data_IF_383350903505
#
_entry.id   IF_383350903505
#
_cell.length_a   1.000
_cell.length_b   1.000
_cell.length_c   1.000
_cell.angle_alpha   90.00
_cell.angle_beta   90.00
_cell.angle_gamma   90.00
#
_symmetry.space_group_name_H-M   'P 1'
#
loop_
_entity.id
_entity.type
_entity.pdbx_description
1 polymer ?
#
# COMPACT_ATOMS: atom_id res chain seq x y z
N UNK A 1 23.77 -67.26 15.60
CA UNK A 1 23.20 -67.38 16.86
C UNK A 1 21.66 -67.39 16.65
N UNK A 2 20.61 -68.69 16.75
CA UNK A 2 19.39 -69.38 15.70
C UNK A 2 18.07 -68.47 16.08
N UNK A 3 17.25 -68.07 15.68
CA UNK A 3 16.49 -68.88 14.71
C UNK A 3 15.01 -69.38 15.58
N UNK A 4 13.85 -69.00 15.41
CA UNK A 4 12.58 -69.61 15.51
C UNK A 4 12.26 -70.71 16.04
N UNK A 5 10.19 -70.15 16.26
CA UNK A 5 9.37 -71.13 16.08
C UNK A 5 8.65 -71.22 17.21
N UNK A 6 7.15 -71.21 16.82
CA UNK A 6 6.44 -72.01 16.61
C UNK A 6 6.46 -73.31 17.46
N UNK A 7 5.00 -73.34 18.66
CA UNK A 7 3.64 -74.21 18.30
C UNK A 7 3.10 -74.74 19.69
N UNK A 8 2.02 -74.23 19.44
CA UNK A 8 0.70 -76.18 20.09
C UNK A 8 0.64 -76.29 21.19
N UNK A 9 0.06 -76.23 21.90
CA UNK A 9 -1.72 -76.84 21.99
C UNK A 9 -2.74 -76.39 23.22
N UNK A 10 -3.53 -76.45 22.45
CA UNK A 10 -5.06 -76.80 23.21
C UNK A 10 -5.37 -78.21 23.72
N UNK A 11 -6.19 -77.83 24.96
CA UNK A 11 -7.04 -78.86 25.03
C UNK A 11 -8.33 -78.88 25.67
N UNK A 12 -9.54 -78.83 25.87
CA UNK A 12 -10.25 -79.70 25.37
C UNK A 12 -11.73 -79.33 25.01
N UNK A 13 -12.73 -80.17 24.32
CA UNK A 13 -13.97 -80.12 24.33
C UNK A 13 -14.78 -80.50 25.10
N UNK A 14 -16.04 -79.91 24.44
CA UNK A 14 -17.50 -80.24 25.84
C UNK A 14 -18.93 -79.79 25.04
N UNK A 15 -19.38 -81.11 24.15
CA UNK A 15 -20.54 -81.24 24.07
C UNK A 15 -21.96 -79.89 23.56
N UNK A 16 -22.45 -80.54 22.39
CA UNK A 16 -23.95 -80.19 22.22
C UNK A 16 -24.35 -79.72 21.31
N UNK A 17 -24.80 -80.60 20.17
CA UNK A 17 -25.78 -80.33 18.57
C UNK A 17 -26.81 -80.41 19.02
N UNK A 18 -28.08 -79.21 18.53
CA UNK A 18 -29.34 -78.91 18.35
C UNK A 18 -29.82 -78.35 19.17
N UNK A 19 -30.42 -77.23 18.22
CA UNK A 19 -31.56 -76.85 18.16
C UNK A 19 -32.69 -75.65 18.60
N UNK A 20 -33.09 -74.31 18.36
CA UNK A 20 -34.26 -73.71 17.97
C UNK A 20 -34.23 -72.08 19.11
N UNK A 21 -34.12 -71.24 18.62
CA UNK A 21 -34.69 -70.55 17.98
C UNK A 21 -35.31 -69.41 19.83
N UNK A 22 -34.45 -68.65 20.33
CA UNK A 22 -35.28 -66.93 20.31
C UNK A 22 -34.28 -66.12 21.16
N UNK A 23 -35.41 -65.04 21.35
CA UNK A 23 -34.82 -63.71 21.87
C UNK A 23 -33.11 -63.24 21.26
N UNK A 24 -33.26 -62.26 20.47
CA UNK A 24 -33.18 -60.67 20.54
C UNK A 24 -32.79 -59.67 21.53
N UNK A 25 -31.89 -58.99 20.71
CA UNK A 25 -31.71 -57.62 20.99
C UNK A 25 -29.62 -57.41 21.50
N UNK A 26 -28.99 -57.94 20.96
CA UNK A 26 -27.60 -57.17 21.07
C UNK A 26 -27.46 -56.04 20.17
N UNK A 27 -27.75 -55.11 20.59
CA UNK A 27 -26.94 -53.71 20.55
C UNK A 27 -26.70 -53.23 19.96
N UNK A 28 -26.26 -53.02 18.27
CA UNK A 28 -25.78 -52.25 17.45
C UNK A 28 -25.42 -50.87 17.56
N UNK A 29 -25.23 -49.93 18.80
CA UNK A 29 -24.95 -48.41 19.35
C UNK A 29 -23.74 -48.79 18.37
N UNK A 30 -23.82 -48.02 16.79
CA UNK A 30 -22.99 -47.72 15.82
C UNK A 30 -23.27 -45.52 16.40
N UNK A 31 -22.31 -45.97 17.04
CA UNK A 31 -22.31 -44.24 17.78
C UNK A 31 -21.81 -43.58 16.72
N UNK A 32 -22.83 -42.77 16.22
CA UNK A 32 -22.86 -41.75 14.70
C UNK A 32 -21.85 -40.31 15.82
N UNK A 33 -20.60 -40.10 15.46
CA UNK A 33 -19.45 -39.72 15.69
C UNK A 33 -20.25 -38.66 14.62
N UNK A 34 -20.88 -37.63 15.20
CA UNK A 34 -21.37 -36.69 14.69
C UNK A 34 -19.66 -35.19 14.68
N UNK A 35 -19.12 -35.41 13.70
CA UNK A 35 -17.86 -34.51 13.62
C UNK A 35 -18.75 -33.46 13.20
N UNK A 36 -18.57 -32.19 14.84
CA UNK A 36 -19.04 -31.27 15.04
C UNK A 36 -18.07 -29.89 14.28
N UNK A 37 -18.44 -29.83 13.29
CA UNK A 37 -17.65 -28.63 12.15
C UNK A 37 -17.48 -27.45 13.68
N UNK A 38 -16.05 -27.22 13.62
CA UNK A 38 -15.50 -26.48 14.06
C UNK A 38 -15.99 -25.11 13.75
N UNK A 39 -16.22 -24.21 15.01
CA UNK A 39 -16.62 -22.82 14.54
C UNK A 39 -15.29 -21.63 14.19
N UNK A 40 -15.33 -21.26 12.68
CA UNK A 40 -14.14 -20.21 12.39
C UNK A 40 -14.23 -18.92 13.12
N UNK A 41 -15.55 -18.29 13.02
CA UNK A 41 -15.96 -17.10 13.15
C UNK A 41 -17.17 -16.87 14.03
N UNK A 42 -17.06 -16.36 14.82
CA UNK A 42 -18.12 -15.73 15.81
C UNK A 42 -18.89 -14.20 15.76
N UNK A 43 -19.90 -14.28 15.06
CA UNK A 43 -21.05 -12.83 15.16
C UNK A 43 -20.68 -12.24 16.86
N UNK A 44 -20.06 -10.73 16.25
CA UNK A 44 -19.84 -10.48 17.71
C UNK A 44 -20.54 -9.01 18.01
N UNK A 45 -21.09 -8.55 16.93
CA UNK A 45 -22.37 -7.34 17.15
C UNK A 45 -23.33 -7.83 15.37
N UNK A 46 -24.50 -7.86 16.03
CA UNK A 46 -25.22 -7.81 14.63
C UNK A 46 -26.54 -6.48 15.15
N UNK A 47 -26.87 -5.77 13.77
CA UNK A 47 -28.08 -5.21 14.23
C UNK A 47 -28.70 -5.01 12.88
N UNK A 48 -29.97 -5.30 13.07
CA UNK A 48 -30.68 -5.13 11.76
C UNK A 48 -31.09 -6.51 11.70
N UNK A 49 -31.46 -6.83 10.27
CA UNK A 49 -32.07 -8.41 9.82
C UNK A 49 -30.55 -8.78 8.97
N UNK A 50 -29.78 -10.03 9.55
CA UNK A 50 -29.09 -10.47 9.69
C UNK A 50 -28.88 -12.47 9.06
N UNK A 51 -28.66 -12.62 8.17
CA UNK A 51 -28.63 -14.14 7.45
C UNK A 51 -27.49 -15.01 7.08
N UNK A 52 -27.51 -16.10 7.39
CA UNK A 52 -26.25 -16.87 7.19
C UNK A 52 -27.13 -18.32 6.45
N UNK A 53 -26.65 -18.33 5.13
CA UNK A 53 -27.19 -19.35 4.19
C UNK A 53 -25.98 -20.72 4.39
N UNK A 54 -26.21 -21.77 5.33
CA UNK A 54 -25.37 -22.65 5.04
C UNK A 54 -24.81 -23.65 4.16
N UNK A 55 -24.10 -24.35 3.63
CA UNK A 55 -24.07 -25.41 2.62
C UNK A 55 -25.10 -26.44 2.48
N UNK A 56 -25.85 -26.35 3.13
CA UNK A 56 -26.75 -27.26 3.75
C UNK A 56 -28.15 -26.86 2.94
N UNK A 57 -27.97 -25.53 2.49
CA UNK A 57 -29.00 -24.71 2.11
C UNK A 57 -29.77 -24.51 3.16
N UNK A 58 -29.71 -24.76 4.28
CA UNK A 58 -30.45 -23.74 5.49
C UNK A 58 -30.12 -22.73 5.45
N UNK A 59 -31.13 -21.63 5.26
CA UNK A 59 -31.05 -20.17 5.88
C UNK A 59 -31.85 -19.70 7.04
N UNK A 60 -30.74 -19.34 8.07
CA UNK A 60 -31.00 -18.92 9.42
C UNK A 60 -30.42 -17.44 9.49
N UNK A 61 -31.52 -16.84 10.74
CA UNK A 61 -31.43 -15.57 11.37
C UNK A 61 -30.29 -15.80 12.19
N UNK A 62 -29.12 -14.33 11.90
CA UNK A 62 -27.64 -14.67 12.82
C UNK A 62 -28.00 -13.61 13.92
N UNK A 63 -27.95 -14.11 15.08
CA UNK A 63 -27.79 -13.57 16.31
C UNK A 63 -25.87 -12.75 16.91
N UNK A 64 -26.11 -12.40 17.81
CA UNK A 64 -24.67 -12.24 18.62
C UNK A 64 -24.65 -13.57 19.04
N UNK A 65 -23.18 -13.91 19.06
CA UNK A 65 -22.41 -15.22 19.34
C UNK A 65 -22.98 -16.46 17.94
N UNK A 66 -23.21 -15.99 16.83
CA UNK A 66 -23.51 -16.82 16.22
C UNK A 66 -22.17 -17.65 15.59
N UNK A 67 -22.20 -18.49 15.24
CA UNK A 67 -20.76 -19.27 14.79
C UNK A 67 -20.93 -19.58 13.43
N UNK A 68 -20.17 -19.06 13.18
CA UNK A 68 -20.00 -19.20 11.73
C UNK A 68 -19.06 -21.12 10.82
N UNK A 69 -18.95 -21.23 10.06
CA UNK A 69 -18.68 -22.19 9.70
C UNK A 69 -17.76 -21.90 8.14
N UNK A 70 -16.78 -23.00 7.31
CA UNK A 70 -16.60 -22.59 6.03
C UNK A 70 -17.62 -23.37 5.47
N UNK A 71 -18.07 -22.41 3.96
CA UNK A 71 -18.76 -22.32 3.35
C UNK A 71 -20.05 -21.62 3.34
N UNK A 72 -20.12 -20.75 4.72
CA UNK A 72 -21.52 -20.11 4.72
C UNK A 72 -21.39 -18.92 4.21
N UNK A 73 -22.80 -18.52 3.71
CA UNK A 73 -22.46 -16.83 3.09
C UNK A 73 -23.55 -16.49 4.01
N UNK A 74 -22.73 -15.01 4.61
CA UNK A 74 -23.48 -14.04 5.49
C UNK A 74 -24.35 -13.43 4.63
N UNK A 75 -24.98 -12.38 5.06
CA UNK A 75 -25.93 -11.54 3.96
C UNK A 75 -26.87 -10.57 5.15
N UNK A 76 -26.43 -9.00 5.17
CA UNK A 76 -26.90 -7.50 5.40
C UNK A 76 -28.09 -7.56 4.83
N UNK A 77 -28.81 -7.49 5.30
CA UNK A 77 -30.08 -6.37 4.62
C UNK A 77 -30.34 -5.33 4.16
N UNK A 78 -30.84 -3.68 4.42
CA UNK A 78 -30.65 -2.88 4.37
C UNK A 78 -30.94 -2.27 5.62
N UNK A 79 -30.03 -1.38 5.70
CA UNK A 79 -30.59 -1.10 7.73
C UNK A 79 -29.65 -1.83 8.71
N UNK A 80 -28.76 -3.22 8.19
CA UNK A 80 -28.74 -4.37 8.92
C UNK A 80 -26.93 -4.38 9.14
N UNK A 81 -26.34 -4.16 9.83
CA UNK A 81 -24.96 -4.59 9.65
C UNK A 81 -24.57 -5.80 10.95
N UNK A 82 -23.47 -6.47 10.28
CA UNK A 82 -22.64 -7.94 11.23
C UNK A 82 -20.99 -7.23 11.80
N UNK A 83 -20.75 -7.74 12.84
CA UNK A 83 -19.35 -7.68 13.07
C UNK A 83 -19.00 -9.08 13.43
N UNK A 84 -17.94 -9.66 12.92
CA UNK A 84 -17.20 -10.72 12.86
C UNK A 84 -15.95 -10.78 13.70
N UNK A 85 -15.65 -11.60 14.36
CA UNK A 85 -14.32 -12.29 14.84
C UNK A 85 -13.98 -13.28 14.37
N UNK A 86 -12.85 -13.57 13.76
CA UNK A 86 -12.44 -15.03 13.23
C UNK A 86 -11.40 -15.28 14.84
N UNK A 87 -11.43 -17.18 14.79
CA UNK A 87 -10.51 -17.73 15.52
C UNK A 87 -9.26 -17.24 15.23
N UNK A 88 -8.06 -16.60 14.71
CA UNK A 88 -6.88 -16.43 14.09
C UNK A 88 -6.98 -14.66 15.01
N UNK A 89 -8.23 -14.26 15.91
CA UNK A 89 -8.25 -13.18 15.76
C UNK A 89 -8.22 -12.15 14.86
N UNK A 90 -8.38 -12.01 13.54
CA UNK A 90 -8.87 -10.74 12.81
C UNK A 90 -10.63 -10.63 12.82
N UNK A 91 -10.79 -9.29 12.37
CA UNK A 91 -12.19 -8.80 13.05
C UNK A 91 -12.86 -8.06 11.29
N UNK A 92 -13.89 -8.28 11.15
CA UNK A 92 -14.31 -8.37 9.86
C UNK A 92 -15.97 -7.26 10.16
N UNK A 93 -16.12 -6.23 10.00
CA UNK A 93 -17.30 -5.59 9.56
C UNK A 93 -18.24 -5.71 7.99
N UNK A 94 -19.47 -5.43 8.33
CA UNK A 94 -19.87 -6.10 7.09
C UNK A 94 -21.30 -4.94 7.12
N UNK A 95 -21.04 -3.51 6.21
CA UNK A 95 -22.46 -3.03 5.67
C UNK A 95 -23.33 -3.13 5.39
N UNK A 96 -24.52 -2.61 5.48
CA UNK A 96 -25.97 -3.03 5.04
C UNK A 96 -25.85 -3.26 3.28
N UNK A 97 -26.27 -4.88 2.82
CA UNK A 97 -26.96 -4.64 1.94
C UNK A 97 -25.51 -5.35 1.21
N UNK A 98 -24.71 -6.19 1.96
CA UNK A 98 -23.99 -6.95 1.50
C UNK A 98 -24.01 -8.51 1.88
N UNK A 99 -23.68 -9.02 0.90
CA UNK A 99 -22.87 -10.55 0.76
C UNK A 99 -21.66 -11.14 0.94
N UNK A 100 -21.25 -11.81 1.62
CA UNK A 100 -20.04 -12.40 1.55
C UNK A 100 -20.12 -14.21 2.45
N UNK A 101 -19.41 -14.86 1.18
CA UNK A 101 -18.69 -16.30 1.48
C UNK A 101 -17.55 -16.28 2.00
N UNK A 102 -17.35 -17.32 2.94
CA UNK A 102 -16.77 -18.05 3.37
C UNK A 102 -16.16 -18.97 3.36
N UNK A 103 -15.02 -18.91 1.93
CA UNK A 103 -14.64 -19.93 0.87
C UNK A 103 -13.81 -21.12 1.32
N UNK A 104 -13.20 -20.76 2.33
CA UNK A 104 -11.53 -21.59 3.03
C UNK A 104 -11.22 -20.77 4.37
N UNK A 105 -11.11 -21.59 5.36
CA UNK A 105 -10.46 -21.38 6.69
C UNK A 105 -9.46 -22.67 7.43
N UNK A 106 -8.14 -22.46 7.60
CA UNK A 106 -7.57 -23.36 8.05
C UNK A 106 -6.70 -22.13 9.01
N UNK A 107 -6.42 -22.60 10.36
CA UNK A 107 -5.78 -21.89 11.25
C UNK A 107 -5.46 -23.01 12.36
N UNK A 108 -4.23 -22.83 12.33
CA UNK A 108 -3.59 -23.86 13.42
C UNK A 108 -2.52 -22.86 13.94
N UNK A 109 -2.40 -22.56 15.71
CA UNK A 109 -1.45 -22.28 15.76
C UNK A 109 0.23 -22.27 16.02
N UNK A 110 0.26 -23.68 15.78
CA UNK A 110 1.82 -24.27 15.95
C UNK A 110 1.82 -24.75 13.55
N UNK A 111 1.18 -25.15 13.29
CA UNK A 111 1.28 -24.81 12.04
C UNK A 111 1.05 -23.91 10.50
N UNK A 112 1.66 -22.67 10.94
CA UNK A 112 1.47 -21.86 10.07
C UNK A 112 1.62 -21.94 8.58
N UNK A 113 2.52 -22.30 8.32
CA UNK A 113 2.68 -22.55 6.58
C UNK A 113 1.20 -24.11 5.81
N UNK A 114 -0.16 -23.79 6.59
CA UNK A 114 -0.91 -24.38 6.51
C UNK A 114 -2.42 -23.63 6.47
N UNK A 115 -2.14 -22.46 6.96
CA UNK A 115 -2.97 -21.53 7.50
C UNK A 115 -3.49 -21.05 6.16
N UNK A 116 -5.05 -20.74 6.02
CA UNK A 116 -5.50 -19.96 4.60
C UNK A 116 -6.77 -19.60 5.07
N UNK A 117 -7.27 -18.74 4.52
CA UNK A 117 -8.39 -17.58 4.33
C UNK A 117 -8.61 -16.98 3.35
N UNK A 118 -9.68 -17.73 2.68
CA UNK A 118 -10.24 -17.42 1.27
C UNK A 118 -11.87 -16.63 1.87
N UNK A 119 -11.85 -16.28 1.28
CA UNK A 119 -13.80 -14.68 1.21
C UNK A 119 -13.65 -14.98 -0.25
N UNK A 120 -14.96 -14.89 -0.54
CA UNK A 120 -15.57 -14.17 -1.45
C UNK A 120 -17.16 -12.88 -1.17
N UNK A 121 -16.59 -11.86 -1.82
CA UNK A 121 -17.52 -10.60 -1.73
C UNK A 121 -18.29 -10.48 -2.99
N UNK A 122 -19.36 -10.82 -2.52
CA UNK A 122 -20.51 -11.49 -3.54
C UNK A 122 -20.78 -9.86 -4.05
N UNK A 123 -21.46 -9.01 -3.10
CA UNK A 123 -21.97 -7.85 -3.44
C UNK A 123 -21.57 -7.03 -2.04
N UNK A 124 -22.16 -5.47 -2.15
CA UNK A 124 -21.97 -4.16 -0.79
C UNK A 124 -20.53 -4.19 -0.25
N UNK A 125 -20.19 -4.30 0.94
CA UNK A 125 -18.82 -3.59 1.26
C UNK A 125 -18.83 -4.35 2.62
N UNK A 126 -17.19 -4.23 3.16
CA UNK A 126 -16.70 -4.92 3.88
C UNK A 126 -15.52 -3.77 4.64
N UNK A 127 -15.19 -3.88 5.90
CA UNK A 127 -14.00 -3.72 6.55
C UNK A 127 -13.82 -4.75 6.82
N UNK A 128 -12.09 -4.97 6.86
CA UNK A 128 -11.12 -5.85 7.45
C UNK A 128 -9.93 -5.71 8.45
N UNK A 129 -9.69 -6.38 9.51
CA UNK A 129 -8.94 -6.21 10.22
C UNK A 129 -8.21 -7.57 10.52
N UNK A 130 -6.91 -7.95 9.65
CA UNK A 130 -6.71 -8.98 9.50
C UNK A 130 -5.73 -9.61 10.80
N UNK A 131 -6.30 -11.20 11.09
CA UNK A 131 -5.55 -11.75 11.85
C UNK A 131 -4.19 -12.04 11.93
N UNK A 132 -3.78 -13.50 12.65
CA UNK A 132 -2.42 -14.00 12.63
C UNK A 132 -2.41 -14.71 11.05
N UNK A 133 -3.26 -15.19 10.05
CA UNK A 133 -3.28 -15.74 9.36
C UNK A 133 -2.81 -14.82 8.10
N UNK A 134 -3.35 -13.38 7.98
CA UNK A 134 -2.55 -12.55 7.34
C UNK A 134 -1.24 -12.03 7.74
N UNK A 135 -0.74 -12.67 8.70
CA UNK A 135 0.69 -11.75 9.71
C UNK A 135 1.56 -13.02 9.39
N UNK A 136 1.42 -14.06 9.30
CA UNK A 136 2.25 -15.14 9.27
C UNK A 136 2.47 -16.22 8.07
N UNK A 137 3.61 -17.10 8.13
CA UNK A 137 3.22 -18.16 7.41
C UNK A 137 3.12 -17.66 5.79
N UNK A 138 2.30 -18.70 5.30
CA UNK A 138 2.67 -18.42 3.37
C UNK A 138 1.93 -16.74 3.08
N UNK A 139 2.33 -16.33 1.78
CA UNK A 139 2.12 -15.07 1.83
C UNK A 139 0.60 -14.82 1.32
N UNK A 140 0.62 -16.20 0.84
CA UNK A 140 -0.84 -16.30 -0.46
C UNK A 140 -1.93 -16.61 1.02
N UNK A 141 -1.81 -16.92 1.47
CA UNK A 141 -2.83 -17.86 2.57
C UNK A 141 -3.75 -16.95 2.52
N UNK A 142 -4.34 -15.13 3.02
CA UNK A 142 -5.27 -14.82 2.38
C UNK A 142 -5.72 -14.32 1.37
N UNK A 143 -6.64 -14.46 1.16
CA UNK A 143 -7.42 -13.93 -0.27
C UNK A 143 -9.20 -13.42 -0.16
N UNK A 144 -9.05 -12.31 -0.63
CA UNK A 144 -10.52 -11.89 -0.89
C UNK A 144 -10.47 -11.67 -2.14
N UNK A 145 -11.90 -12.61 -3.20
CA UNK A 145 -12.30 -12.88 -4.58
C UNK A 145 -13.42 -11.66 -4.50
N UNK A 146 -13.61 -11.28 -5.30
CA UNK A 146 -14.54 -10.48 -5.96
C UNK A 146 -14.98 -10.62 -7.58
N UNK A 147 -16.00 -10.28 -7.83
CA UNK A 147 -16.76 -10.25 -9.53
C UNK A 147 -15.19 -9.68 -10.31
N UNK A 148 -14.54 -8.58 -9.90
CA UNK A 148 -13.56 -7.72 -10.55
C UNK A 148 -12.20 -8.07 -9.94
N UNK A 149 -12.25 -8.70 -9.48
CA UNK A 149 -10.33 -9.11 -9.13
C UNK A 149 -10.34 -10.22 -7.51
N UNK A 150 -9.33 -10.08 -7.75
CA UNK A 150 -8.56 -10.51 -6.13
C UNK A 150 -7.82 -9.59 -4.98
N UNK A 151 -8.10 -10.12 -3.75
CA UNK A 151 -7.16 -8.56 -3.10
C UNK A 151 -6.57 -9.82 -2.45
N UNK A 152 -5.32 -10.08 -2.27
CA UNK A 152 -4.32 -10.36 -1.72
C UNK A 152 -3.67 -9.40 -0.15
N UNK A 153 -2.81 -9.92 0.63
CA UNK A 153 -2.47 -9.12 2.00
C UNK A 153 -1.42 -9.28 2.45
N UNK A 154 -0.82 -8.47 3.42
CA UNK A 154 0.20 -9.25 4.11
C UNK A 154 -0.27 -8.07 5.72
N UNK A 155 -0.49 -8.61 6.86
CA UNK A 155 -1.33 -7.81 8.24
C UNK A 155 -1.74 -6.32 7.50
N UNK A 156 -2.80 -6.33 7.49
CA UNK A 156 -3.42 -5.14 6.59
C UNK A 156 -5.30 -4.75 7.63
N UNK A 157 -5.23 -3.42 7.52
CA UNK A 157 -6.42 -2.69 7.78
C UNK A 157 -7.03 -2.20 6.44
N UNK A 158 -7.97 -2.91 6.16
CA UNK A 158 -8.48 -2.27 4.95
C UNK A 158 -10.06 -2.34 4.62
N UNK A 159 -10.64 -1.64 3.40
CA UNK A 159 -11.75 -1.68 3.40
C UNK A 159 -12.10 -2.16 1.62
N UNK A 160 -12.79 -2.97 1.76
CA UNK A 160 -13.63 -3.06 0.08
C UNK A 160 -14.96 -3.47 -0.03
N UNK A 161 -14.99 -2.02 -0.78
CA UNK A 161 -16.55 -1.89 -1.35
C UNK A 161 -16.63 -2.37 -2.68
N UNK A 162 -17.55 -3.69 -3.07
CA UNK A 162 -17.85 -3.53 -4.69
C UNK A 162 -18.88 -2.74 -4.85
N UNK A 163 -19.32 -1.87 -5.65
CA UNK A 163 -20.11 -1.24 -6.24
C UNK A 163 -20.77 -1.90 -7.75
N UNK A 164 -22.02 -1.75 -7.53
CA UNK A 164 -23.04 -1.44 -8.78
C UNK A 164 -23.25 -0.64 -9.30
N UNK A 165 -24.94 0.08 -9.35
CA UNK A 165 -25.07 1.08 -9.49
C UNK A 165 -25.43 1.52 -8.27
N UNK A 166 -25.16 1.45 -7.13
CA UNK A 166 -25.93 1.91 -6.03
C UNK A 166 -24.80 2.80 -5.40
N UNK A 167 -23.63 3.03 -5.22
CA UNK A 167 -22.74 3.78 -5.15
C UNK A 167 -22.91 5.37 -5.88
N UNK A 168 -23.76 4.94 -7.09
CA UNK A 168 -23.92 6.26 -7.71
C UNK A 168 -25.51 7.22 -6.59
N UNK A 169 -26.22 6.22 -6.35
CA UNK A 169 -27.10 6.70 -5.29
C UNK A 169 -27.01 7.14 -4.03
N UNK A 170 -26.11 6.53 -3.20
CA UNK A 170 -25.74 7.15 -2.40
C UNK A 170 -25.10 8.17 -2.09
N UNK A 171 -24.07 8.56 -3.04
CA UNK A 171 -23.98 10.21 -3.38
C UNK A 171 -24.76 10.84 -3.44
N UNK A 172 -26.01 10.51 -4.26
CA UNK A 172 -26.91 11.76 -4.40
C UNK A 172 -28.02 11.73 -3.14
N UNK A 173 -27.49 10.76 -1.88
CA UNK A 173 -28.32 11.12 -0.58
C UNK A 173 -27.55 11.57 0.14
N UNK A 174 -26.07 11.47 0.33
CA UNK A 174 -25.22 12.87 0.94
C UNK A 174 -24.99 14.08 0.22
N UNK A 175 -25.48 14.22 -0.69
CA UNK A 175 -25.69 16.22 -0.85
C UNK A 175 -26.09 16.27 -0.31
N UNK A 176 -27.27 16.10 0.80
CA UNK A 176 -28.30 17.37 1.23
C UNK A 176 -27.97 17.65 2.64
N UNK A 177 -26.61 16.88 3.31
CA UNK A 177 -26.08 17.47 4.46
C UNK A 177 -24.58 17.90 4.59
N UNK A 178 -24.48 19.14 4.96
CA UNK A 178 -23.09 19.85 5.23
C UNK A 178 -21.51 19.45 4.53
N UNK A 179 -21.21 21.10 3.99
CA UNK A 179 -19.94 21.53 3.36
C UNK A 179 -19.07 19.83 3.47
N UNK A 180 -18.16 19.18 3.06
CA UNK A 180 -16.98 18.68 3.20
C UNK A 180 -16.03 19.36 3.75
N UNK A 181 -15.47 18.66 4.81
CA UNK A 181 -13.78 19.22 5.22
C UNK A 181 -13.38 17.80 4.88
N UNK A 182 -12.39 17.63 3.99
CA UNK A 182 -11.99 16.86 3.31
C UNK A 182 -10.74 16.71 5.19
N UNK A 183 -10.31 15.80 4.96
CA UNK A 183 -9.30 15.30 6.42
C UNK A 183 -7.92 16.06 5.51
N UNK A 184 -6.89 16.15 6.31
CA UNK A 184 -5.66 16.62 5.47
C UNK A 184 -4.75 14.76 5.48
N UNK A 185 -5.35 13.63 4.84
CA UNK A 185 -4.28 12.63 4.42
C UNK A 185 -3.14 13.86 3.97
N UNK A 186 -1.99 13.59 4.04
CA UNK A 186 -0.78 13.77 3.83
C UNK A 186 -0.71 13.35 2.42
N UNK A 187 -0.74 14.35 1.68
CA UNK A 187 -0.93 13.74 0.25
C UNK A 187 0.69 12.85 -0.05
N UNK A 188 0.62 11.85 -0.48
CA UNK A 188 1.67 11.38 -1.21
C UNK A 188 2.29 11.89 -2.03
N UNK A 189 3.28 12.79 -1.79
CA UNK A 189 4.40 13.85 -2.40
C UNK A 189 5.38 13.38 -3.82
N UNK A 190 5.81 12.19 -3.63
CA UNK A 190 6.80 11.56 -4.50
C UNK A 190 6.45 9.67 -4.09
N UNK A 191 6.95 8.80 -5.39
CA UNK A 191 7.19 7.23 -4.92
C UNK A 191 8.28 7.12 -5.69
N UNK A 192 8.72 6.04 -4.59
CA UNK A 192 10.23 5.11 -5.31
C UNK A 192 9.78 4.31 -6.38
N UNK A 193 10.60 4.37 -7.29
CA UNK A 193 9.82 3.74 -8.58
C UNK A 193 10.90 2.95 -9.11
N UNK A 194 12.56 2.79 -8.77
CA UNK A 194 13.08 2.19 -9.27
C UNK A 194 14.60 2.41 -8.05
N UNK A 195 15.22 1.26 -7.58
CA UNK A 195 16.24 1.51 -6.62
C UNK A 195 17.38 0.38 -7.25
N UNK A 196 18.89 0.78 -6.80
CA UNK A 196 19.75 -0.61 -6.82
C UNK A 196 20.15 -0.22 -5.43
N UNK A 197 20.71 -1.01 -4.92
CA UNK A 197 21.07 -0.99 -3.45
C UNK A 197 19.48 -1.06 -2.44
N UNK A 198 19.61 -0.36 -1.49
CA UNK A 198 18.72 -0.19 -0.54
C UNK A 198 18.41 1.58 0.00
N UNK A 199 16.92 1.72 -0.25
CA UNK A 199 16.48 3.02 0.06
C UNK A 199 15.60 3.25 1.32
N UNK A 200 15.95 3.90 1.89
CA UNK A 200 15.53 3.81 3.61
C UNK A 200 14.20 5.47 3.24
N UNK A 201 13.51 6.02 4.12
CA UNK A 201 12.78 7.01 4.55
C UNK A 201 12.92 6.97 5.85
N UNK A 202 12.81 8.57 6.42
CA UNK A 202 13.33 8.43 8.21
C UNK A 202 12.65 9.69 8.30
N UNK A 203 11.97 10.41 9.20
CA UNK A 203 11.04 11.08 9.91
C UNK A 203 11.03 10.71 11.55
N UNK A 204 11.50 12.16 12.00
CA UNK A 204 11.11 11.97 13.62
C UNK A 204 12.34 10.87 14.29
N UNK A 205 13.52 10.85 13.62
CA UNK A 205 14.40 9.46 14.22
C UNK A 205 13.72 8.03 14.14
N UNK A 206 12.37 8.07 13.56
CA UNK A 206 12.00 6.26 13.35
C UNK A 206 12.75 6.64 11.66
N UNK A 207 13.00 5.21 11.38
CA UNK A 207 13.67 4.92 9.63
C UNK A 207 13.11 3.25 9.13
N UNK A 208 12.12 3.56 8.08
CA UNK A 208 11.44 2.50 7.19
C UNK A 208 12.29 2.13 6.04
N UNK A 209 12.44 1.48 5.59
CA UNK A 209 13.17 0.62 4.34
C UNK A 209 12.13 1.03 3.47
N UNK A 210 12.21 1.50 1.95
CA UNK A 210 11.18 1.54 1.36
C UNK A 210 11.63 0.52 0.05
N UNK A 211 10.56 -0.08 -0.77
CA UNK A 211 10.42 -0.71 -1.93
C UNK A 211 9.85 -0.02 -3.29
N UNK A 212 9.95 -0.56 -4.10
CA UNK A 212 9.10 -0.11 -5.11
C UNK A 212 7.69 0.35 -5.18
N UNK A 213 7.48 1.25 -5.71
CA UNK A 213 5.74 1.70 -5.45
C UNK A 213 5.32 2.27 -4.30
N UNK A 214 6.55 2.69 -2.99
CA UNK A 214 6.23 2.69 -1.88
C UNK A 214 5.98 4.57 -1.56
N UNK A 215 5.17 4.95 -1.15
CA UNK A 215 5.23 6.42 -0.81
C UNK A 215 6.62 6.98 0.02
N UNK A 216 6.55 8.17 -0.19
CA UNK A 216 7.44 9.21 0.21
C UNK A 216 6.89 10.17 0.64
N UNK A 217 6.61 11.12 1.77
CA UNK A 217 5.73 11.74 2.70
C UNK A 217 6.85 13.12 3.16
N UNK A 218 5.85 14.12 2.93
CA UNK A 218 6.75 15.66 2.90
C UNK A 218 7.11 15.11 5.03
N UNK A 219 8.40 15.97 5.30
CA UNK A 219 8.92 15.75 6.12
C UNK A 219 10.36 14.86 6.47
N UNK A 220 10.05 13.39 5.22
CA UNK A 220 11.03 12.64 4.90
C UNK A 220 12.20 12.65 4.48
N UNK A 221 13.30 12.26 5.17
CA UNK A 221 14.94 12.29 4.40
C UNK A 221 14.57 10.77 4.03
N UNK A 222 14.96 11.02 2.71
CA UNK A 222 14.93 9.76 1.48
C UNK A 222 16.45 9.27 1.83
N UNK A 223 17.08 8.13 2.06
CA UNK A 223 18.19 7.89 1.81
C UNK A 223 18.81 6.40 1.14
N UNK A 224 19.07 6.68 0.39
CA UNK A 224 20.01 6.09 -1.14
C UNK A 224 21.61 5.60 -0.41
N UNK A 225 21.68 4.27 -0.12
CA UNK A 225 22.60 3.72 0.09
C UNK A 225 24.02 3.86 -0.86
N UNK A 226 25.52 3.32 -0.29
CA UNK A 226 26.61 3.56 -1.34
C UNK A 226 26.40 2.34 -2.47
N UNK A 227 25.34 1.27 -2.29
CA UNK A 227 25.32 0.35 -3.96
C UNK A 227 24.83 0.86 -4.64
N UNK A 228 23.76 2.10 -5.16
CA UNK A 228 23.10 2.74 -5.92
C UNK A 228 22.41 3.56 -5.92
N UNK A 229 21.31 3.56 -6.15
CA UNK A 229 20.68 5.19 -6.64
C UNK A 229 18.87 4.40 -5.86
N UNK A 230 18.64 5.72 -5.85
CA UNK A 230 17.12 5.77 -5.87
C UNK A 230 16.38 6.71 -6.73
N UNK A 231 15.16 6.29 -7.43
CA UNK A 231 14.52 7.24 -8.40
C UNK A 231 13.04 7.27 -8.05
N UNK A 232 12.37 8.56 -7.45
CA UNK A 232 11.72 9.03 -7.11
C UNK A 232 10.47 9.98 -8.13
N UNK A 233 9.76 9.88 -8.02
CA UNK A 233 8.67 10.23 -8.97
C UNK A 233 7.56 11.47 -8.14
N UNK A 234 7.12 12.65 -8.62
CA UNK A 234 6.43 13.20 -7.87
C UNK A 234 4.86 13.41 -8.26
N UNK A 235 3.81 13.91 -7.60
CA UNK A 235 2.13 13.86 -8.46
C UNK A 235 2.27 14.97 -9.15
N UNK A 236 3.21 15.81 -9.77
CA UNK A 236 3.40 16.97 -10.55
C UNK A 236 4.29 16.61 -11.92
N UNK A 237 5.16 15.51 -11.73
CA UNK A 237 5.51 14.64 -12.66
C UNK A 237 7.24 14.91 -12.24
N UNK A 238 7.50 15.53 -11.79
CA UNK A 238 8.83 15.75 -11.35
C UNK A 238 9.61 14.04 -11.12
N UNK A 239 10.67 14.47 -11.82
CA UNK A 239 11.44 13.36 -11.22
C UNK A 239 12.93 13.12 -10.85
N UNK A 240 12.82 12.68 -9.79
CA UNK A 240 14.48 13.03 -8.84
C UNK A 240 14.90 11.43 -8.66
N UNK A 241 16.58 11.23 -9.24
CA UNK A 241 17.51 10.19 -9.04
C UNK A 241 18.01 11.01 -7.94
N UNK A 242 18.11 9.98 -6.75
CA UNK A 242 19.61 10.11 -5.82
C UNK A 242 20.41 8.87 -6.06
N UNK A 243 21.49 9.76 -6.55
CA UNK A 243 23.07 9.17 -6.15
C UNK A 243 23.58 8.19 -5.08
N UNK A 244 24.52 7.51 -5.26
CA UNK A 244 24.81 6.18 -4.08
C UNK A 244 25.01 7.38 -2.83
N UNK A 245 24.99 6.93 -1.93
CA UNK A 245 25.03 7.49 -0.34
C UNK A 245 23.89 9.27 -0.07
N UNK A 246 22.87 9.37 -1.18
CA UNK A 246 22.64 10.50 -1.22
C UNK A 246 21.83 10.74 -0.13
N UNK A 247 21.34 11.43 0.74
CA UNK A 247 20.45 11.99 1.81
C UNK A 247 19.41 13.26 1.18
N UNK A 248 17.94 13.26 0.76
CA UNK A 248 17.51 14.01 0.30
C UNK A 248 15.81 14.40 1.20
N UNK A 249 16.22 15.44 1.69
CA UNK A 249 14.63 15.64 2.49
C UNK A 249 13.65 16.43 1.91
N UNK A 250 12.87 16.04 2.23
CA UNK A 250 11.13 16.80 1.45
C UNK A 250 10.20 17.30 2.19
N UNK A 251 11.08 18.61 1.93
CA UNK A 251 10.35 19.84 3.46
C UNK A 251 9.24 20.04 3.56
N UNK A 252 8.59 20.37 2.14
CA UNK A 252 7.58 20.74 2.12
C UNK A 252 7.02 20.24 0.22
N UNK A 253 5.68 19.48 -0.04
CA UNK A 253 5.06 19.66 -1.08
C UNK A 253 3.45 19.81 -1.50
N UNK A 254 2.87 20.28 -2.34
CA UNK A 254 1.44 20.93 -2.03
C UNK A 254 1.39 21.34 -3.70
N UNK A 255 0.74 20.07 -4.26
CA UNK A 255 0.44 20.63 -5.62
C UNK A 255 -0.57 19.84 -6.00
N UNK A 256 -1.91 20.54 -6.46
CA UNK A 256 -3.47 20.36 -6.52
C UNK A 256 -3.18 20.95 -8.46
N UNK A 257 -3.46 20.14 -9.40
CA UNK A 257 -3.68 20.84 -11.05
C UNK A 257 -4.90 21.81 -11.23
N UNK A 258 -6.22 21.31 -10.38
CA UNK A 258 -6.97 22.57 -10.03
C UNK A 258 -6.83 23.93 -9.25
N UNK A 259 -5.95 23.67 -8.41
CA UNK A 259 -5.48 25.29 -7.71
C UNK A 259 -3.66 24.99 -7.42
N UNK A 260 -2.87 25.21 -8.70
CA UNK A 260 -1.45 25.16 -8.71
C UNK A 260 -1.53 26.53 -7.89
N UNK A 261 -2.09 27.64 -7.46
CA UNK A 261 -1.76 28.82 -6.75
C UNK A 261 -1.16 28.78 -5.46
N UNK A 262 -1.81 27.58 -4.61
CA UNK A 262 -2.13 26.99 -3.15
C UNK A 262 -0.79 26.31 -3.24
N UNK A 263 0.07 25.91 -4.11
CA UNK A 263 1.00 24.52 -4.13
C UNK A 263 2.32 25.39 -3.33
N UNK A 264 3.68 24.10 -3.23
CA UNK A 264 4.74 24.70 -3.52
C UNK A 264 5.55 23.63 -3.06
N UNK A 265 6.98 23.52 -3.79
CA UNK A 265 8.21 22.40 -3.49
C UNK A 265 8.57 22.85 -2.98
N UNK A 266 9.59 22.66 -1.81
CA UNK A 266 10.54 22.82 -1.13
C UNK A 266 11.43 21.48 -0.88
N UNK A 267 12.74 21.90 -1.41
CA UNK A 267 13.73 20.44 -0.72
C UNK A 267 14.74 20.67 -0.42
N UNK A 268 15.52 19.38 0.14
CA UNK A 268 16.96 19.99 0.67
C UNK A 268 17.67 18.54 0.60
N UNK A 269 18.94 18.71 -0.46
CA UNK A 269 19.73 18.34 -0.23
C UNK A 269 20.80 18.02 0.85
N UNK A 270 21.07 17.43 1.38
CA UNK A 270 21.50 16.56 2.49
C UNK A 270 23.08 17.15 2.30
N UNK A 271 23.04 15.49 1.57
CA UNK A 271 24.61 15.06 1.17
C UNK A 271 24.13 14.25 -0.22
N UNK A 272 25.47 13.79 -0.73
CA UNK A 272 25.53 13.52 -2.05
C UNK A 272 25.59 14.37 -3.21
N UNK A 273 24.64 13.57 -4.26
CA UNK A 273 24.60 14.14 -5.25
C UNK A 273 22.63 13.75 -5.92
N UNK A 274 21.98 14.64 -6.72
CA UNK A 274 20.55 14.03 -7.84
C UNK A 274 20.88 14.36 -8.46
N UNK A 275 20.04 13.85 -10.03
CA UNK A 275 19.75 14.83 -10.88
C UNK A 275 18.64 14.64 -10.81
N UNK A 276 17.71 16.03 -11.39
CA UNK A 276 16.42 16.31 -11.52
C UNK A 276 15.68 16.37 -13.26
N UNK A 277 14.71 16.09 -12.93
CA UNK A 277 13.83 16.60 -14.48
C UNK A 277 12.57 17.36 -13.22
N UNK A 278 12.31 18.77 -13.49
CA UNK A 278 11.30 19.29 -13.05
C UNK A 278 9.97 19.09 -13.68
N UNK A 279 8.84 18.56 -13.17
CA UNK A 279 7.38 18.74 -13.56
C UNK A 279 6.79 20.10 -13.87
N UNK A 280 5.39 19.67 -14.19
CA UNK A 280 4.18 20.63 -14.29
C UNK A 280 4.72 21.68 -13.53
N UNK A 281 4.75 21.37 -12.03
CA UNK A 281 4.21 22.73 -10.96
C UNK A 281 5.79 23.74 -11.45
N UNK A 282 6.57 23.04 -11.70
CA UNK A 282 8.26 24.31 -11.87
C UNK A 282 7.67 25.09 -13.24
N UNK A 283 6.78 24.71 -14.15
CA UNK A 283 6.58 25.55 -15.35
C UNK A 283 5.51 26.45 -14.89
N UNK A 284 4.89 26.23 -14.19
CA UNK A 284 3.67 27.15 -13.82
C UNK A 284 3.74 27.82 -12.57
N UNK A 285 4.39 27.40 -11.99
CA UNK A 285 4.81 27.97 -10.60
C UNK A 285 6.33 28.42 -10.06
N UNK A 286 7.49 28.53 -11.01
CA UNK A 286 8.81 28.45 -10.71
C UNK A 286 9.11 28.98 -9.55
N UNK A 287 9.04 30.19 -9.17
CA UNK A 287 9.19 30.75 -7.68
C UNK A 287 8.86 29.91 -6.27
N UNK A 288 8.13 29.07 -6.66
CA UNK A 288 7.80 28.36 -5.65
C UNK A 288 8.14 26.39 -5.61
N UNK A 289 9.20 26.40 -6.57
CA UNK A 289 9.89 25.35 -6.24
C UNK A 289 11.29 25.46 -6.37
N UNK A 290 12.19 24.78 -5.17
CA UNK A 290 13.16 25.61 -4.34
C UNK A 290 14.09 24.30 -3.88
N UNK A 291 14.97 23.92 -4.83
CA UNK A 291 15.82 22.83 -4.30
C UNK A 291 17.21 23.83 -3.29
N UNK A 292 17.34 23.50 -2.17
CA UNK A 292 17.67 23.98 -1.41
C UNK A 292 18.73 22.80 -1.07
N UNK A 293 19.86 23.27 -0.55
CA UNK A 293 20.84 22.91 0.25
C UNK A 293 21.90 23.68 1.07
N UNK A 294 23.11 23.34 2.46
CA UNK A 294 23.49 24.28 3.11
C UNK A 294 24.26 25.41 2.32
N UNK A 295 25.07 24.21 1.07
CA UNK A 295 26.00 25.55 0.47
C UNK A 295 24.94 26.30 -0.07
N UNK A 296 23.96 26.47 -0.74
CA UNK A 296 23.15 27.15 -1.90
C UNK A 296 21.63 26.99 -2.02
N UNK A 297 20.96 27.91 -2.64
CA UNK A 297 19.90 27.48 -3.23
C UNK A 297 19.82 27.76 -4.68
N UNK A 298 18.62 26.81 -5.52
CA UNK A 298 18.57 26.66 -6.74
C UNK A 298 17.24 26.80 -6.93
N UNK A 299 16.92 27.98 -7.71
CA UNK A 299 15.46 28.14 -8.36
C UNK A 299 15.42 27.75 -9.76
N UNK A 300 14.65 27.31 -10.02
CA UNK A 300 14.65 26.13 -11.44
C UNK A 300 12.91 27.08 -12.23
N UNK A 301 12.77 26.54 -13.35
CA UNK A 301 12.13 27.28 -14.65
C UNK A 301 11.77 25.75 -15.83
N UNK A 302 11.37 24.95 -15.11
CA UNK A 302 11.34 24.01 -16.28
C UNK A 302 12.57 23.30 -16.97
N UNK A 303 13.28 22.45 -15.61
CA UNK A 303 14.96 22.07 -15.97
C UNK A 303 14.97 20.80 -15.69
N UNK A 304 16.23 20.69 -16.53
CA UNK A 304 16.85 18.94 -16.67
C UNK A 304 17.94 19.35 -16.25
N UNK A 305 18.49 19.01 -14.68
CA UNK A 305 19.70 19.70 -13.84
C UNK A 305 20.22 18.18 -12.94
N UNK A 306 21.78 18.61 -12.99
CA UNK A 306 22.01 17.87 -11.63
C UNK A 306 22.80 18.70 -10.56
N UNK A 307 23.15 18.26 -9.80
CA UNK A 307 23.88 18.89 -8.56
C UNK A 307 24.09 17.42 -7.61
N UNK A 308 25.54 18.12 -7.12
CA UNK A 308 26.62 17.20 -6.20
C UNK A 308 27.56 18.37 -5.10
N UNK A 309 27.18 17.63 -4.20
CA UNK A 309 27.97 18.13 -2.74
C UNK A 309 29.72 17.53 -2.92
N UNK A 310 30.29 18.86 -2.75
CA UNK A 310 31.88 18.54 -3.02
C UNK A 310 32.95 18.83 -2.32
N UNK A 311 33.70 18.71 -1.39
CA UNK A 311 34.76 19.36 -0.66
C UNK A 311 35.06 20.71 -0.92
N UNK A 312 35.33 22.27 -0.18
CA UNK A 312 35.82 22.84 -0.57
C UNK A 312 36.99 22.82 -1.34
N UNK A 313 36.98 24.15 -2.46
CA UNK A 313 38.43 23.75 -3.40
C UNK A 313 38.37 22.42 -4.51
N UNK A 314 37.70 21.83 -4.61
CA UNK A 314 37.34 20.55 -5.63
C UNK A 314 37.12 20.61 -7.07
N UNK A 315 37.09 22.18 -7.26
CA UNK A 315 37.39 22.53 -8.42
C UNK A 315 38.74 22.75 -8.82
N UNK A 316 39.83 22.83 -8.03
CA UNK A 316 40.80 22.98 -8.35
C UNK A 316 41.60 21.80 -8.33
N UNK A 317 41.49 20.45 -8.37
CA UNK A 317 42.09 19.91 -7.81
C UNK A 317 41.69 18.51 -8.94
N UNK A 318 42.90 18.17 -9.37
CA UNK A 318 43.08 17.50 -11.07
C UNK A 318 42.72 16.13 -10.18
N UNK A 319 41.98 15.92 -11.15
CA UNK A 319 41.30 14.10 -10.94
C UNK A 319 40.29 13.62 -9.82
N UNK A 320 39.60 14.83 -9.54
CA UNK A 320 38.69 15.20 -8.18
C UNK A 320 37.21 13.45 -9.01
N UNK A 321 36.97 12.56 -8.28
CA UNK A 321 36.12 12.11 -8.19
C UNK A 321 35.57 11.55 -7.05
N UNK A 322 34.24 12.13 -6.56
CA UNK A 322 33.12 11.87 -5.69
C UNK A 322 32.68 10.62 -5.44
N UNK A 323 33.07 9.54 -6.69
CA UNK A 323 32.65 8.18 -6.17
C UNK A 323 33.39 7.10 -5.48
N UNK A 324 34.85 8.26 -6.00
CA UNK A 324 35.67 6.81 -5.04
C UNK A 324 35.79 7.38 -3.25
N UNK A 325 34.75 8.64 -2.54
CA UNK A 325 34.70 9.15 -1.67
C UNK A 325 33.55 9.08 -0.87
N UNK A 326 33.41 8.98 0.58
CA UNK A 326 32.16 8.57 1.27
C UNK A 326 31.36 9.90 0.45
N UNK A 327 29.53 9.94 0.32
CA UNK A 327 28.93 11.09 0.59
C UNK A 327 29.77 12.28 1.32
N UNK A 328 29.58 13.39 0.50
CA UNK A 328 29.97 14.87 1.19
C UNK A 328 28.90 15.40 1.56
N UNK A 329 28.66 16.33 2.48
CA UNK A 329 27.46 16.88 2.70
C UNK A 329 27.74 18.34 2.35
N UNK A 330 26.47 18.62 2.36
CA UNK A 330 26.31 20.07 1.44
C UNK A 330 26.46 21.32 2.07
N UNK A 331 27.42 21.19 2.71
CA UNK A 331 28.00 22.74 3.76
C UNK A 331 29.26 22.68 3.36
N UNK A 332 29.78 22.47 2.02
CA UNK A 332 31.29 22.61 1.67
C UNK A 332 30.69 23.20 0.17
N UNK A 333 31.02 22.53 -0.65
CA UNK A 333 31.26 23.11 -2.23
C UNK A 333 30.00 22.42 -3.10
N UNK A 334 29.22 22.87 -3.73
CA UNK A 334 28.06 22.68 -4.78
C UNK A 334 28.63 22.88 -6.05
N UNK A 335 28.28 21.68 -7.17
CA UNK A 335 28.39 21.90 -8.44
C UNK A 335 26.77 21.61 -8.77
N UNK A 336 26.14 22.80 -9.87
CA UNK A 336 25.13 22.37 -10.34
C UNK A 336 25.26 22.56 -11.66
N UNK A 337 24.80 21.17 -12.73
CA UNK A 337 24.76 21.31 -14.10
C UNK A 337 23.81 21.47 -14.78
N UNK A 338 23.70 22.28 -15.74
CA UNK A 338 22.16 22.22 -16.62
C UNK A 338 22.12 21.81 -17.73
N UNK A 339 21.63 20.39 -18.12
CA UNK A 339 21.17 19.43 -19.03
C UNK A 339 20.11 20.16 -19.92
N UNK A 340 19.19 20.90 -19.60
CA UNK A 340 18.47 21.74 -20.14
C UNK A 340 17.47 22.74 -19.70
N UNK A 341 17.41 23.92 -20.02
CA UNK A 341 16.56 25.24 -19.79
C UNK A 341 17.96 26.11 -19.16
N UNK A 342 17.43 26.77 -17.75
CA UNK A 342 18.32 27.24 -17.10
C UNK A 342 17.91 27.00 -15.61
N UNK A 343 18.71 27.30 -14.68
CA UNK A 343 18.62 27.07 -13.40
C UNK A 343 19.61 28.43 -12.86
N UNK A 344 18.91 28.39 -11.29
CA UNK A 344 19.51 30.02 -10.81
C UNK A 344 20.14 29.50 -9.38
N UNK A 345 21.66 29.46 -9.44
CA UNK A 345 22.03 29.12 -7.60
C UNK A 345 22.52 30.41 -7.01
N UNK A 346 21.79 30.33 -5.76
CA UNK A 346 22.25 31.41 -4.91
C UNK A 346 23.09 30.83 -3.54
N UNK A 347 24.15 31.66 -3.05
CA UNK A 347 24.63 31.68 -1.85
C UNK A 347 24.50 33.06 -1.27
N UNK A 348 24.45 33.20 -0.59
CA UNK A 348 24.36 34.38 0.89
C UNK A 348 23.21 35.47 -0.47
N UNK A 349 23.70 36.61 -0.77
CA UNK A 349 23.56 37.50 -1.41
C UNK A 349 23.67 36.97 -2.97
N UNK A 350 24.46 36.36 -3.42
CA UNK A 350 25.41 35.82 -4.77
C UNK A 350 23.82 35.10 -5.65
N UNK A 351 24.20 35.22 -6.56
CA UNK A 351 22.98 34.83 -7.70
C UNK A 351 24.00 34.64 -9.24
N UNK A 352 23.29 33.78 -9.15
CA UNK A 352 24.12 33.12 -10.80
C UNK A 352 23.27 32.50 -12.01
N UNK A 353 23.07 32.88 -13.20
CA UNK A 353 22.75 31.77 -13.90
C UNK A 353 23.37 30.77 -14.69
N UNK A 354 22.82 29.35 -14.39
CA UNK A 354 23.62 28.74 -15.42
C UNK A 354 22.67 27.88 -16.31
N UNK A 355 23.01 28.35 -17.72
CA UNK A 355 22.41 28.06 -18.51
C UNK A 355 22.55 26.22 -19.40
N UNK A 356 21.88 26.26 -19.94
CA UNK A 356 22.24 24.85 -20.33
C UNK A 356 23.52 24.29 -20.99
N UNK A 357 24.13 23.48 -20.81
CA UNK A 357 25.75 22.69 -20.95
C UNK A 357 26.39 23.29 -20.10
N UNK A 358 26.41 24.09 -19.39
CA UNK A 358 26.91 24.52 -18.03
C UNK A 358 26.81 24.50 -16.73
N UNK A 359 28.07 24.44 -15.82
CA UNK A 359 28.15 24.00 -14.85
C UNK A 359 28.68 25.38 -14.15
N UNK A 360 27.65 25.68 -12.50
CA UNK A 360 28.07 26.20 -11.92
C UNK A 360 28.53 25.19 -10.44
N UNK A 361 29.08 26.56 -9.70
CA UNK A 361 30.16 25.74 -8.63
C UNK A 361 29.98 26.80 -7.14
N UNK A 362 29.85 26.58 -6.33
CA UNK A 362 29.65 27.34 -5.28
C UNK A 362 30.64 26.77 -4.31
N UNK A 363 31.93 27.27 -3.98
CA UNK A 363 33.01 26.89 -3.31
C UNK A 363 32.60 26.60 -1.36
N UNK A 364 31.67 27.23 -1.06
CA UNK A 364 31.50 27.24 0.72
C UNK A 364 30.14 28.07 0.99
N UNK A 365 28.89 27.63 1.97
CA UNK A 365 28.20 28.59 1.69
C UNK A 365 28.71 30.25 2.00
N UNK A 366 27.78 31.46 1.35
CA UNK A 366 27.85 32.31 1.24
C UNK A 366 29.13 32.88 0.23
N UNK A 367 29.57 31.70 -0.57
CA UNK A 367 30.58 32.41 -1.87
C UNK A 367 30.11 32.79 -2.75
N UNK A 368 30.77 32.75 -3.45
CA UNK A 368 30.21 34.16 -4.72
C UNK A 368 30.52 32.50 -5.92
N UNK A 369 29.36 32.23 -6.61
CA UNK A 369 29.33 31.69 -7.50
C UNK A 369 29.83 31.60 -8.77
N UNK A 370 30.31 30.86 -9.32
CA UNK A 370 30.78 31.01 -10.64
C UNK A 370 30.91 30.38 -11.26
N UNK A 371 30.87 30.04 -12.86
CA UNK A 371 30.90 29.43 -14.23
C UNK A 371 31.91 28.88 -14.40
N UNK A 372 32.11 27.05 -14.73
CA UNK A 372 33.20 26.49 -14.77
C UNK A 372 33.30 26.54 -16.56
N UNK A 373 34.25 26.46 -16.71
CA UNK A 373 34.63 26.37 -18.45
C UNK A 373 34.33 25.52 -18.80
N UNK A 374 35.14 23.95 -17.76
CA UNK A 374 34.50 22.86 -18.43
C UNK A 374 33.81 22.06 -17.77
N UNK A 375 32.83 21.02 -17.92
CA UNK A 375 31.96 20.30 -16.78
C UNK A 375 32.90 19.14 -16.53
N UNK A 376 33.04 19.19 -15.22
CA UNK A 376 33.66 17.87 -14.70
C UNK A 376 32.90 16.42 -14.95
N UNK A 377 34.07 15.69 -15.38
CA UNK A 377 33.96 14.31 -15.94
C UNK A 377 32.68 13.36 -14.92
N UNK A 378 32.90 13.55 -13.71
CA UNK A 378 31.68 13.00 -12.60
C UNK A 378 30.39 13.43 -12.97
N UNK A 379 30.24 14.32 -13.28
CA UNK A 379 29.23 14.81 -13.65
C UNK A 379 28.13 14.04 -14.96
N UNK A 380 29.36 14.12 -15.68
CA UNK A 380 28.56 13.70 -17.33
C UNK A 380 28.71 12.30 -17.12
N UNK A 381 29.45 11.48 -16.40
CA UNK A 381 29.89 10.36 -16.72
C UNK A 381 29.06 9.47 -14.91
N UNK A 382 28.45 9.96 -14.38
CA UNK A 382 27.86 9.88 -13.56
C UNK A 382 26.82 8.51 -13.46
N UNK A 383 27.09 7.22 -12.86
CA UNK A 383 26.35 6.21 -12.84
C UNK A 383 25.37 6.31 -12.46
N UNK A 384 24.52 6.79 -11.90
CA UNK A 384 22.89 7.05 -11.74
C UNK A 384 22.08 7.41 -13.13
N UNK A 385 21.21 6.60 -12.99
CA UNK A 385 20.67 6.59 -14.42
C UNK A 385 20.09 8.27 -14.82
N UNK A 386 19.61 8.36 -15.84
CA UNK A 386 19.07 9.93 -15.76
C UNK A 386 17.50 10.16 -15.38
N UNK A 387 16.50 10.92 -14.88
CA UNK A 387 15.22 11.05 -14.72
C UNK A 387 14.38 10.77 -15.94
N UNK A 388 15.06 11.31 -16.55
CA UNK A 388 13.72 10.76 -18.30
C UNK A 388 13.93 10.09 -18.97
N UNK A 389 14.87 8.42 -18.59
CA UNK A 389 15.08 7.50 -19.39
C UNK A 389 14.05 6.99 -18.92
N UNK A 390 12.98 6.91 -17.29
CA UNK A 390 12.21 6.15 -16.68
C UNK A 390 10.83 6.33 -17.69
N UNK A 391 10.22 5.49 -18.24
CA UNK A 391 8.86 5.63 -18.41
C UNK A 391 8.01 5.40 -17.41
N UNK A 392 7.16 6.55 -17.22
CA UNK A 392 6.26 6.33 -15.80
C UNK A 392 4.66 6.53 -15.99
N UNK A 393 4.12 5.56 -15.90
CA UNK A 393 2.50 5.63 -15.64
C UNK A 393 1.79 6.86 -14.53
N UNK A 394 1.75 8.12 -14.87
CA UNK A 394 0.93 8.72 -13.44
C UNK A 394 -0.06 8.09 -12.71
N UNK A 395 -1.11 8.21 -14.10
CA UNK A 395 -2.58 7.22 -12.84
C UNK A 395 -1.98 5.83 -12.58
N UNK A 396 -1.19 5.17 -12.12
CA UNK A 396 -0.69 3.96 -11.91
C UNK A 396 -0.14 4.28 -10.65
N UNK A 397 0.79 5.54 -10.29
CA UNK A 397 1.47 5.73 -9.26
C UNK A 397 0.57 6.26 -8.45
N UNK A 398 0.11 7.54 -8.72
CA UNK A 398 -1.05 8.75 -8.24
C UNK A 398 -2.33 8.40 -8.31
N UNK A 399 -3.25 8.02 -9.51
CA UNK A 399 -4.32 7.92 -9.02
C UNK A 399 -5.15 8.95 -10.18
N UNK A 400 -6.01 8.87 -10.22
CA UNK A 400 -6.95 9.88 -11.30
C UNK A 400 -8.03 10.65 -9.66
N UNK A 401 -7.72 11.62 -9.96
CA UNK A 401 -9.28 12.21 -8.82
C UNK A 401 -10.61 11.45 -8.91
N UNK A 402 -10.94 10.62 -7.64
CA UNK A 402 -11.38 9.66 -7.42
C UNK A 402 -13.04 10.18 -6.77
N UNK A 403 -13.12 12.04 -6.69
CA UNK A 403 -14.03 12.14 -5.54
C UNK A 403 -15.72 12.21 -6.19
N UNK A 404 -15.81 12.49 -7.03
CA UNK A 404 -16.61 12.69 -8.36
C UNK A 404 -17.62 10.86 -9.01
N UNK A 405 -16.10 10.03 -8.70
CA UNK A 405 -16.09 8.49 -9.28
C UNK A 405 -17.38 7.92 -8.43
N UNK A 406 -18.18 7.17 -9.40
CA UNK A 406 -19.27 6.39 -8.79
C UNK A 406 -19.42 5.25 -9.67
N UNK A 407 -18.58 5.05 -10.45
CA UNK A 407 -18.64 3.67 -12.18
C UNK A 407 -18.84 2.62 -10.70
N UNK A 408 -19.58 1.83 -11.63
CA UNK A 408 -19.51 0.09 -11.40
C UNK A 408 -17.88 -0.62 -10.89
N UNK A 409 -17.34 -1.06 -10.04
CA UNK A 409 -16.63 -1.27 -9.74
C UNK A 409 -16.08 -1.85 -8.42
N UNK A 410 -14.79 -2.84 -8.20
CA UNK A 410 -14.09 -2.81 -6.45
C UNK A 410 -13.55 -1.87 -6.57
N UNK A 411 -13.77 -1.21 -5.45
CA UNK A 411 -12.94 0.02 -4.96
C UNK A 411 -12.03 -0.80 -2.97
N UNK A 412 -10.49 -0.12 -2.98
CA UNK A 412 -9.92 -0.86 -2.15
C UNK A 412 -9.36 0.13 -1.34
N UNK A 413 -10.20 0.55 -0.17
CA UNK A 413 -9.12 1.42 0.44
C UNK A 413 -8.43 1.05 1.76
N UNK A 414 -7.03 1.54 1.48
CA UNK A 414 -6.67 0.72 2.88
C UNK A 414 -6.08 1.86 3.90
N UNK A 415 -6.51 1.55 4.98
CA UNK A 415 -5.63 2.16 6.34
C UNK A 415 -4.72 1.88 7.12
N UNK A 416 -4.38 0.72 7.16
CA UNK A 416 -2.65 0.22 7.30
C UNK A 416 -2.48 -0.60 6.83
N UNK A 417 -0.95 -1.17 6.58
CA UNK A 417 -0.72 -1.97 5.86
C UNK A 417 -0.81 -2.11 4.05
N UNK A 418 -0.55 -3.14 3.35
CA UNK A 418 -0.66 -2.90 1.90
C UNK A 418 -1.38 -4.09 0.89
N UNK A 419 -2.23 -3.68 0.30
CA UNK A 419 -3.10 -4.84 -0.30
C UNK A 419 -2.29 -5.28 -1.75
N UNK A 420 -2.58 -6.10 -2.33
CA UNK A 420 -2.33 -6.50 -3.98
C UNK A 420 -3.69 -6.71 -4.24
N UNK A 421 -4.06 -5.72 -5.00
CA UNK A 421 -5.32 -6.12 -5.74
C UNK A 421 -5.21 -6.37 -7.40
N UNK A 422 -5.23 -7.61 -8.10
CA UNK A 422 -4.87 -8.72 -9.20
C UNK A 422 -6.17 -8.66 -10.00
N UNK A 423 -5.81 -8.08 -10.77
CA UNK A 423 -7.20 -8.43 -12.09
C UNK A 423 -7.06 -9.80 -12.67
N UNK A 424 -8.40 -10.23 -13.23
CA UNK A 424 -7.94 -11.92 -13.74
C UNK A 424 -7.16 -11.80 -14.84
N UNK A 425 -6.70 -11.19 -15.67
CA UNK A 425 -5.65 -10.98 -16.53
C UNK A 425 -4.30 -10.81 -15.94
N UNK A 426 -3.92 -11.41 -14.60
CA UNK A 426 -2.89 -11.10 -13.97
C UNK A 426 -2.00 -9.81 -13.52
N UNK A 427 -3.15 -8.18 -13.94
CA UNK A 427 -2.17 -7.41 -13.70
C UNK A 427 -2.87 -7.04 -12.05
N UNK A 428 -1.35 -6.41 -11.77
CA UNK A 428 -1.91 -5.97 -9.97
C UNK A 428 -1.50 -4.85 -9.82
N UNK A 429 -2.02 -4.17 -9.12
CA UNK A 429 -1.69 -2.92 -8.64
C UNK A 429 -1.61 -2.90 -6.93
N UNK A 430 -0.64 -2.60 -6.35
CA UNK A 430 0.05 -2.56 -4.89
C UNK A 430 -0.96 -0.93 -4.27
N UNK A 431 -1.90 -1.20 -3.16
CA UNK A 431 -2.49 -0.12 -2.82
C UNK A 431 -1.48 -0.35 -1.11
N UNK A 432 -1.09 0.94 -0.61
CA UNK A 432 -0.75 1.24 0.35
C UNK A 432 -1.73 2.20 1.73
N UNK A 433 -1.13 1.78 2.82
CA UNK A 433 -1.75 2.66 3.71
C UNK A 433 -2.21 4.11 3.48
N UNK A 434 -3.44 4.58 3.71
CA UNK A 434 -3.56 6.04 3.82
C UNK A 434 -4.03 6.00 1.67
N UNK A 435 -3.87 5.10 0.97
CA UNK A 435 -4.28 4.94 -0.22
C UNK A 435 -5.57 4.20 -0.84
N UNK A 436 -6.27 4.13 -2.23
CA UNK A 436 -7.43 3.69 -2.59
C UNK A 436 -7.42 3.41 -3.82
N UNK A 437 -7.49 2.26 -4.37
CA UNK A 437 -7.51 1.24 -5.65
C UNK A 437 -8.59 1.17 -6.12
N UNK A 438 -8.81 0.85 -7.70
CA UNK A 438 -9.89 0.88 -8.21
C UNK A 438 -9.91 -0.18 -9.03
N UNK A 439 -10.57 -1.22 -9.35
CA UNK A 439 -10.93 -2.11 -10.77
C UNK A 439 -12.19 -2.43 -10.99
N UNK A 440 -12.09 -2.10 -12.25
CA UNK A 440 -13.53 -1.70 -13.24
C UNK A 440 -14.14 -3.46 -13.31
N UNK A 441 -15.02 -3.55 -13.48
CA UNK A 441 -16.21 -4.58 -14.02
C UNK A 441 -15.40 -5.84 -15.08
N UNK A 442 -15.00 -4.77 -16.12
CA UNK A 442 -14.65 -5.66 -17.25
C UNK A 442 -12.64 -6.38 -17.37
N UNK A 443 -12.01 -5.74 -16.41
CA UNK A 443 -10.91 -6.36 -15.90
C UNK A 443 -10.27 -5.94 -16.59
N UNK A 444 -10.18 -4.58 -17.48
CA UNK A 444 -9.36 -3.84 -18.50
C UNK A 444 -8.48 -2.70 -17.56
N UNK A 445 -9.20 -2.11 -16.48
CA UNK A 445 -8.88 -0.89 -15.43
C UNK A 445 -8.50 -1.21 -14.40
N UNK A 446 -7.28 -0.80 -13.87
CA UNK A 446 -6.86 -0.97 -12.68
C UNK A 446 -6.09 0.21 -12.31
N UNK A 447 -6.50 0.68 -11.40
CA UNK A 447 -5.17 2.13 -11.37
C UNK A 447 -5.63 2.87 -9.66
N UNK A 448 -4.98 3.70 -8.99
CA UNK A 448 -5.08 4.33 -7.80
C UNK A 448 -6.28 5.46 -8.21
N UNK A 449 -6.81 6.05 -7.07
CA UNK A 449 -7.36 7.31 -6.52
C UNK A 449 -7.24 7.63 -5.72
N UNK A 450 -6.17 9.19 -6.05
CA UNK A 450 -5.86 9.86 -5.35
C UNK A 450 -6.15 10.76 -4.29
N UNK A 451 -7.77 10.72 -4.69
CA UNK A 451 -8.48 10.81 -3.56
C UNK A 451 -9.64 9.79 -3.26
N UNK A 452 -10.23 9.04 -2.32
CA UNK A 452 -11.21 8.03 -2.16
C UNK A 452 -12.63 8.71 -2.69
N UNK A 453 -13.23 8.42 -2.93
CA UNK A 453 -14.44 8.71 -3.23
C UNK A 453 -15.51 8.98 -2.05
N UNK A 454 -16.12 9.87 -2.19
CA UNK A 454 -17.23 10.43 -0.57
C UNK A 454 -17.84 9.15 -0.16
N UNK A 455 -18.59 8.57 -0.89
CA UNK A 455 -19.23 7.22 -0.05
C UNK A 455 -18.20 5.97 0.42
N UNK A 456 -17.29 6.20 0.25
CA UNK A 456 -16.09 5.34 0.71
C UNK A 456 -15.26 5.64 2.04
N UNK A 457 -14.99 7.11 1.84
CA UNK A 457 -14.62 8.10 2.68
C UNK A 457 -15.10 8.18 4.14
N UNK A 458 -16.73 8.54 3.50
CA UNK A 458 -17.26 8.90 4.67
C UNK A 458 -18.65 8.02 4.96
N UNK A 459 -18.48 6.65 4.74
CA UNK A 459 -18.98 5.56 4.98
C UNK A 459 -19.60 5.23 6.40
N UNK A 460 -20.43 5.52 7.20
CA UNK A 460 -20.72 5.69 8.38
C UNK A 460 -20.32 3.98 9.55
N UNK A 461 -20.43 3.16 8.12
CA UNK A 461 -20.28 1.37 9.11
C UNK A 461 -19.02 0.91 9.03
N UNK A 462 -18.02 1.86 7.83
CA UNK A 462 -16.61 1.07 7.59
C UNK A 462 -15.56 2.30 8.02
N UNK A 463 -15.75 3.48 8.59
CA UNK A 463 -15.12 4.33 8.81
C UNK A 463 -14.40 3.88 10.12
N UNK A 464 -14.67 3.06 10.70
CA UNK A 464 -14.11 2.08 12.09
C UNK A 464 -14.20 0.76 12.11
N UNK A 465 -13.72 0.40 12.99
CA UNK A 465 -13.83 -1.60 12.74
C UNK A 465 -15.21 -1.38 14.41
N UNK A 466 -15.08 -0.40 15.20
CA UNK A 466 -16.10 -0.64 16.27
C UNK A 466 -17.10 0.57 15.97
N UNK A 467 -18.03 0.37 15.08
CA UNK A 467 -18.86 1.73 14.67
C UNK A 467 -20.54 1.38 16.07
N UNK A 468 -21.22 2.19 16.88
CA UNK A 468 -22.20 2.08 17.12
C UNK A 468 -23.50 1.71 15.88
N UNK A 469 -24.07 0.96 15.27
CA UNK A 469 -24.65 0.68 14.20
C UNK A 469 -26.32 1.94 14.20
N UNK A 470 -26.81 2.13 15.43
CA UNK A 470 -27.59 2.67 15.68
C UNK A 470 -27.59 4.51 15.15
N UNK A 471 -25.92 4.83 15.70
CA UNK A 471 -25.37 6.11 15.24
C UNK A 471 -25.41 6.35 13.55
N UNK A 472 -25.21 5.43 13.22
CA UNK A 472 -25.13 5.11 11.82
C UNK A 472 -26.04 5.48 10.89
N UNK A 473 -27.34 4.76 11.29
CA UNK A 473 -28.50 4.80 10.87
C UNK A 473 -29.14 6.42 10.98
N UNK A 474 -28.53 7.41 11.89
CA UNK A 474 -28.91 8.35 12.26
C UNK A 474 -28.42 9.39 11.05
N UNK A 475 -27.36 9.38 10.25
CA UNK A 475 -26.80 10.23 9.25
C UNK A 475 -26.59 9.98 7.96
#
# INVERSE_FOLDING_TARGET
MPVTGMFDKGREMGHGILVRLLVLGTLLLAGVVHAQTEGIATVVVTDGTVFVSRTSGKRGIVAQGTTLQVGDTISTEKDSYARLRFTDGGELAIRPSSSLLISSYHFKEFAPQRDSLAMRLIKGGIRNLTGLIGKRGDRNAYRLDTANGTIGIRGTDFIARLCESDCGDEKRAGESGKKLVAPPSSPIAARLIAENGQTMAAIGGQRRRLAVGDPVYVGETVEADLAGFATLVFSDESRIVLDRGSRYTLTSYRYTPKHPERGNMVTDLVAGGMRVVTGLFAKQRPKKVIFDTTTGTIGVRGTNFDVRCAPSGSKDVANYDPASAPPVPCNQALYAHTRDGSIEIKSGQFALEVPKGRTGYIDAPGAIPVLLEDTPGFLRDNPAPRPEEFDVDMPKLFGRDGTTQTSPGLYVEVKEGKVALTLPNGEELLVGAGETGYANPEGSDLYMLGLPPVFLDQDPYLREMNVDPVSCRAQ
#
